data_IF_069385237674
#
_entry.id   IF_069385237674
#
_cell.length_a   1.000
_cell.length_b   1.000
_cell.length_c   1.000
_cell.angle_alpha   90.00
_cell.angle_beta   90.00
_cell.angle_gamma   90.00
#
_symmetry.space_group_name_H-M   'P 1'
#
loop_
_entity.id
_entity.type
_entity.pdbx_description
1 polymer ?
#
# COMPACT_ATOMS: atom_id res chain seq x y z
N UNK A 1 -1.09 7.35 -8.62
CA UNK A 1 -1.43 7.06 -7.54
C UNK A 1 0.17 7.34 -6.83
N UNK A 2 0.56 8.65 -5.98
CA UNK A 2 2.12 9.35 -5.68
C UNK A 2 2.83 9.70 -6.60
N UNK A 3 2.86 10.86 -7.26
CA UNK A 3 3.78 11.12 -7.88
C UNK A 3 3.13 12.54 -8.25
N UNK A 4 4.22 13.99 -7.78
CA UNK A 4 3.98 15.03 -7.57
C UNK A 4 3.72 15.80 -8.70
N UNK A 5 2.33 16.50 -9.26
CA UNK A 5 2.55 16.97 -10.28
C UNK A 5 3.55 18.56 -10.05
N UNK A 6 4.39 18.36 -11.20
CA UNK A 6 5.28 19.26 -11.48
C UNK A 6 4.09 20.04 -12.54
N UNK A 7 2.72 21.10 -13.28
CA UNK A 7 2.68 21.86 -13.75
C UNK A 7 3.67 21.87 -14.91
N UNK A 8 3.41 21.92 -16.05
CA UNK A 8 3.75 22.89 -17.25
C UNK A 8 2.79 23.62 -17.91
N UNK A 9 1.81 25.06 -17.59
CA UNK A 9 1.11 25.85 -17.85
C UNK A 9 0.98 25.91 -19.26
N UNK A 10 -0.22 25.71 -19.94
CA UNK A 10 -0.72 26.64 -20.82
C UNK A 10 -2.02 27.18 -20.76
N UNK A 11 -2.53 28.31 -20.67
CA UNK A 11 -3.68 29.12 -20.04
C UNK A 11 -4.81 29.13 -21.46
N UNK A 12 -5.94 28.77 -21.27
CA UNK A 12 -6.86 29.63 -21.45
C UNK A 12 -8.56 29.28 -20.82
N UNK A 13 -8.82 30.37 -20.22
CA UNK A 13 -9.92 31.05 -19.41
C UNK A 13 -11.35 30.50 -20.32
N UNK A 14 -12.50 29.67 -19.67
CA UNK A 14 -13.42 29.70 -19.68
C UNK A 14 -14.33 29.06 -18.87
N UNK A 15 -14.62 30.43 -18.32
CA UNK A 15 -15.49 30.59 -16.47
C UNK A 15 -16.92 29.78 -17.14
N UNK A 16 -17.16 28.86 -16.67
CA UNK A 16 -18.77 28.21 -16.41
C UNK A 16 -18.94 27.64 -15.06
N UNK A 17 -19.71 28.87 -14.22
CA UNK A 17 -19.77 28.52 -12.40
C UNK A 17 -20.99 27.63 -12.92
N UNK A 18 -20.85 26.20 -12.74
CA UNK A 18 -21.63 25.41 -12.32
C UNK A 18 -21.63 24.87 -10.65
N UNK A 19 -22.62 25.66 -9.88
CA UNK A 19 -22.35 24.99 -8.91
C UNK A 19 -22.53 23.83 -7.78
N UNK A 20 -21.32 23.87 -7.88
CA UNK A 20 -21.30 22.37 -7.46
C UNK A 20 -21.59 22.42 -5.96
N UNK A 21 -22.73 21.77 -5.39
CA UNK A 21 -23.29 21.50 -4.08
C UNK A 21 -22.23 21.10 -3.84
N UNK A 22 -21.23 20.94 -2.78
CA UNK A 22 -20.18 20.23 -2.48
C UNK A 22 -21.17 19.55 -1.02
N UNK A 23 -22.10 18.43 -0.96
CA UNK A 23 -21.61 17.51 -0.21
C UNK A 23 -20.69 17.30 0.55
N UNK A 24 -20.63 17.49 1.59
CA UNK A 24 -19.62 17.46 2.79
C UNK A 24 -19.56 16.00 3.00
N UNK A 25 -18.66 14.97 1.89
CA UNK A 25 -19.22 13.61 1.97
C UNK A 25 -18.42 13.07 3.57
N UNK A 26 -18.83 13.06 4.08
CA UNK A 26 -18.53 12.44 5.61
C UNK A 26 -18.99 11.22 6.03
N UNK A 27 -17.73 10.28 6.67
CA UNK A 27 -18.17 8.97 6.83
C UNK A 27 -19.57 8.39 7.72
N UNK A 28 -19.37 7.23 7.35
CA UNK A 28 -20.60 6.92 8.32
C UNK A 28 -20.22 5.01 8.68
N UNK A 29 -20.34 4.66 9.64
CA UNK A 29 -20.39 3.77 10.55
C UNK A 29 -21.45 2.74 10.27
N UNK A 30 -21.18 1.44 9.96
CA UNK A 30 -22.51 0.49 9.55
C UNK A 30 -22.72 -0.60 10.57
N UNK A 31 -21.95 -1.10 11.27
CA UNK A 31 -22.18 -1.74 12.28
C UNK A 31 -22.18 -1.05 13.93
N UNK A 32 -23.30 -2.04 14.44
CA UNK A 32 -23.57 -1.42 15.96
C UNK A 32 -22.20 -1.54 16.85
N UNK A 33 -22.14 -0.70 18.12
CA UNK A 33 -21.19 -0.78 19.01
C UNK A 33 -20.35 -0.06 17.96
N UNK A 34 -19.73 1.18 16.99
CA UNK A 34 -18.95 1.70 16.69
C UNK A 34 -19.67 3.02 17.02
N UNK A 35 -18.53 3.93 17.60
CA UNK A 35 -18.77 5.35 17.29
C UNK A 35 -17.63 5.77 16.59
N UNK A 36 -17.80 7.07 15.87
CA UNK A 36 -17.49 7.86 15.03
C UNK A 36 -17.16 9.26 15.39
N UNK A 37 -16.15 10.16 15.25
CA UNK A 37 -15.69 11.48 15.37
C UNK A 37 -14.59 11.94 14.72
N UNK A 38 -14.72 12.76 14.37
CA UNK A 38 -13.60 13.84 13.43
C UNK A 38 -13.00 14.07 15.01
N UNK A 39 -11.79 13.71 14.71
CA UNK A 39 -10.51 14.44 15.35
C UNK A 39 -10.09 15.73 15.13
N UNK A 40 -9.22 16.01 13.79
CA UNK A 40 -8.66 17.08 13.80
C UNK A 40 -8.27 16.75 12.30
N UNK A 41 -8.52 18.03 11.64
CA UNK A 41 -8.07 18.22 9.80
C UNK A 41 -6.48 18.06 10.22
N UNK A 42 -5.93 18.08 9.48
CA UNK A 42 -4.47 17.68 8.72
C UNK A 42 -4.02 18.28 7.91
N UNK A 43 -4.92 18.05 6.82
CA UNK A 43 -4.29 19.03 5.61
C UNK A 43 -3.96 17.95 4.74
N UNK A 44 -2.90 17.60 3.33
CA UNK A 44 -2.82 17.68 2.55
C UNK A 44 -1.00 17.04 3.09
N UNK A 45 -0.72 16.11 1.82
CA UNK A 45 0.95 15.74 2.40
C UNK A 45 0.99 14.40 3.75
N UNK A 46 -0.24 14.18 4.57
CA UNK A 46 0.08 13.36 5.66
C UNK A 46 0.55 11.52 4.87
N UNK A 47 0.73 10.71 4.86
CA UNK A 47 1.12 9.73 4.32
C UNK A 47 1.16 8.46 5.49
N UNK A 48 1.76 8.53 6.54
CA UNK A 48 1.52 7.73 7.61
C UNK A 48 1.22 8.22 9.07
N UNK A 49 0.67 7.33 9.60
CA UNK A 49 0.15 7.36 10.89
C UNK A 49 1.17 6.06 11.72
N UNK A 50 1.91 6.11 12.96
CA UNK A 50 1.93 5.03 13.96
C UNK A 50 2.22 5.24 14.94
N UNK A 51 1.71 4.41 16.25
CA UNK A 51 1.87 4.20 17.35
C UNK A 51 3.58 4.07 17.50
N UNK A 52 4.20 5.16 18.41
CA UNK A 52 5.34 4.50 19.06
C UNK A 52 5.25 3.63 20.42
N UNK A 53 5.12 2.07 20.96
CA UNK A 53 5.69 1.43 21.29
C UNK A 53 6.15 1.69 22.86
N UNK A 54 7.08 2.51 22.62
CA UNK A 54 7.65 3.00 23.78
C UNK A 54 7.02 4.08 25.05
N UNK A 55 6.48 4.73 24.21
CA UNK A 55 6.00 6.08 24.90
C UNK A 55 4.37 6.04 24.63
N UNK A 56 3.54 5.29 23.90
CA UNK A 56 2.27 5.34 23.68
C UNK A 56 2.14 6.73 22.54
N UNK A 57 2.21 7.32 22.32
CA UNK A 57 2.41 8.72 21.46
C UNK A 57 1.73 8.21 19.95
N UNK A 58 1.18 8.72 19.45
CA UNK A 58 0.95 8.93 17.88
C UNK A 58 2.24 9.58 17.16
N UNK A 59 2.53 9.29 16.08
CA UNK A 59 3.06 10.43 15.42
C UNK A 59 2.65 9.88 13.60
N UNK A 60 2.97 11.11 12.88
CA UNK A 60 1.67 11.39 11.75
C UNK A 60 3.17 12.12 10.49
N UNK A 61 3.58 10.94 9.96
CA UNK A 61 4.48 12.01 9.17
C UNK A 61 3.67 12.31 8.25
N UNK A 62 4.35 13.48 7.76
CA UNK A 62 3.67 14.19 6.61
C UNK A 62 5.21 13.82 5.37
N UNK A 63 5.61 13.97 3.89
CA UNK A 63 6.27 13.53 3.16
C UNK A 63 7.21 14.93 3.18
N UNK A 64 6.58 16.29 3.14
CA UNK A 64 7.32 17.20 2.59
C UNK A 64 7.97 18.08 4.32
N UNK A 65 7.42 17.59 5.38
CA UNK A 65 7.28 18.26 6.25
C UNK A 65 8.04 18.09 7.73
N UNK A 66 7.96 16.23 7.56
CA UNK A 66 8.77 15.40 8.42
C UNK A 66 7.39 14.88 9.65
N UNK A 67 7.88 14.35 10.75
CA UNK A 67 7.41 13.43 11.65
C UNK A 67 6.66 14.63 12.55
N UNK A 68 5.86 14.39 12.98
CA UNK A 68 5.50 15.08 14.57
C UNK A 68 4.35 14.27 14.98
N UNK A 69 4.40 14.61 16.80
CA UNK A 69 3.45 13.84 17.70
C UNK A 69 2.17 14.51 17.49
N UNK A 70 1.39 13.65 17.12
CA UNK A 70 -0.35 13.53 17.19
C UNK A 70 -0.94 14.35 18.51
N UNK A 71 -1.75 15.44 19.38
CA UNK A 71 -1.85 15.20 20.36
C UNK A 71 -3.59 15.08 20.36
N UNK A 72 -4.33 13.98 20.30
CA UNK A 72 -5.71 13.79 20.51
C UNK A 72 -6.51 14.82 21.20
N UNK A 73 -5.92 14.94 22.64
CA UNK A 73 -6.99 15.24 23.17
C UNK A 73 -7.41 17.05 23.37
N UNK A 74 -6.00 17.36 22.52
CA UNK A 74 -5.71 19.15 22.40
C UNK A 74 -6.26 19.64 20.86
N UNK A 75 -5.98 18.35 20.09
CA UNK A 75 -6.77 18.49 18.56
C UNK A 75 -5.43 19.16 18.00
N UNK A 76 -4.24 19.15 18.10
CA UNK A 76 -3.35 19.54 18.02
C UNK A 76 -2.11 18.68 17.40
N UNK A 77 -1.13 19.28 16.69
CA UNK A 77 0.16 18.03 16.66
C UNK A 77 1.65 19.38 16.79
N UNK A 78 2.71 18.51 17.29
CA UNK A 78 4.00 18.90 17.49
C UNK A 78 5.06 18.14 16.07
N UNK A 79 5.84 19.14 15.47
CA UNK A 79 7.13 18.68 15.10
C UNK A 79 8.20 18.23 15.74
N UNK A 80 8.30 16.86 15.29
CA UNK A 80 9.53 16.70 16.05
C UNK A 80 10.92 16.02 15.11
N UNK A 81 10.42 16.51 14.28
CA UNK A 81 11.34 15.14 12.69
C UNK A 81 11.16 16.38 11.60
N UNK A 82 12.02 17.47 11.27
CA UNK A 82 11.86 17.87 10.03
C UNK A 82 12.30 17.17 8.73
N UNK A 83 11.69 16.76 7.30
CA UNK A 83 12.09 16.32 6.57
C UNK A 83 13.45 16.62 6.14
N UNK A 84 14.71 17.37 6.42
CA UNK A 84 15.90 17.78 6.01
C UNK A 84 16.50 17.27 7.48
N UNK A 85 16.42 17.21 8.00
CA UNK A 85 16.65 16.17 9.27
C UNK A 85 17.01 14.49 9.62
N UNK A 86 15.43 14.34 8.85
CA UNK A 86 15.37 12.90 8.65
C UNK A 86 15.96 12.42 7.32
N UNK A 87 15.92 13.54 6.15
CA UNK A 87 17.15 13.34 5.04
C UNK A 87 16.38 13.16 3.74
N UNK A 88 15.18 13.50 4.10
CA UNK A 88 14.46 13.95 2.59
C UNK A 88 12.97 13.35 2.83
N UNK A 89 11.73 13.15 1.55
CA UNK A 89 10.25 13.34 1.49
C UNK A 89 10.35 11.44 1.93
N UNK A 90 9.52 11.07 3.83
CA UNK A 90 9.13 9.97 3.73
C UNK A 90 7.73 9.67 3.37
N UNK A 91 7.74 8.55 3.33
CA UNK A 91 6.50 7.75 2.38
C UNK A 91 6.44 6.22 2.95
N UNK A 92 7.39 5.78 4.23
CA UNK A 92 6.88 4.91 4.99
C UNK A 92 7.60 5.38 6.38
N UNK A 93 6.93 4.55 7.29
CA UNK A 93 7.05 4.70 8.90
C UNK A 93 6.70 3.88 9.92
N UNK A 94 7.90 3.31 10.28
CA UNK A 94 7.29 2.07 11.18
C UNK A 94 8.63 2.44 12.84
N UNK A 95 7.62 1.84 14.34
CA UNK A 95 8.73 2.26 15.19
C UNK A 95 8.82 0.61 15.75
N UNK A 96 10.66 0.49 16.29
CA UNK A 96 10.66 -0.79 16.98
C UNK A 96 9.83 -0.73 18.78
N UNK A 97 10.35 -1.63 19.07
CA UNK A 97 9.51 -1.37 20.53
C UNK A 97 10.39 -0.63 22.06
N UNK A 98 11.42 -0.55 20.94
CA UNK A 98 12.56 0.57 21.75
C UNK A 98 12.40 2.20 21.59
N UNK A 99 11.20 2.61 20.71
CA UNK A 99 10.85 3.67 19.95
C UNK A 99 11.61 4.00 19.02
N UNK A 100 12.66 3.26 18.04
CA UNK A 100 13.46 3.98 17.31
C UNK A 100 12.84 3.80 16.07
N UNK A 101 12.54 5.19 15.51
CA UNK A 101 11.87 4.89 14.08
C UNK A 101 12.47 4.55 12.76
N UNK A 102 11.94 3.81 12.08
CA UNK A 102 12.12 3.81 11.00
C UNK A 102 11.62 4.53 9.94
N UNK A 103 12.01 5.10 8.62
CA UNK A 103 11.47 6.30 7.88
C UNK A 103 11.81 5.37 6.48
N UNK A 104 11.16 5.11 5.34
CA UNK A 104 11.94 4.95 3.87
C UNK A 104 11.44 6.29 3.12
N UNK A 105 12.26 6.91 2.46
CA UNK A 105 12.71 7.74 1.54
C UNK A 105 12.73 7.16 -0.02
N UNK A 106 12.36 8.34 -1.02
CA UNK A 106 12.85 8.43 -2.55
C UNK A 106 13.48 9.70 -2.60
N UNK A 107 14.46 9.25 -3.11
CA UNK A 107 16.21 10.42 -4.00
C UNK A 107 15.77 10.39 -5.42
N UNK A 108 15.03 11.19 -5.86
CA UNK A 108 14.91 11.24 -7.76
C UNK A 108 16.20 11.66 -7.63
N UNK A 109 17.04 11.08 -8.55
CA UNK A 109 18.53 11.30 -8.84
C UNK A 109 18.45 11.91 -10.22
N UNK A 110 17.53 12.12 -11.18
CA UNK A 110 17.06 12.57 -12.27
C UNK A 110 16.02 12.28 -13.06
N UNK A 111 15.87 12.36 -14.43
CA UNK A 111 14.24 11.89 -14.82
C UNK A 111 14.52 10.37 -14.94
N UNK A 112 15.33 9.70 -14.86
CA UNK A 112 15.71 8.18 -14.89
C UNK A 112 16.10 7.84 -14.43
N UNK A 113 16.65 7.90 -13.05
CA UNK A 113 16.74 7.04 -11.69
C UNK A 113 16.11 7.62 -10.82
N UNK A 114 16.42 6.89 -9.62
CA UNK A 114 15.58 7.00 -8.41
C UNK A 114 16.02 6.09 -7.62
N UNK A 115 16.52 6.56 -6.09
CA UNK A 115 16.86 5.44 -4.87
C UNK A 115 16.54 5.23 -3.78
N UNK A 116 16.04 4.33 -3.58
CA UNK A 116 15.72 3.90 -2.05
C UNK A 116 16.68 4.12 -0.73
N UNK A 117 16.05 4.60 0.35
CA UNK A 117 17.15 4.95 1.05
C UNK A 117 15.75 4.81 2.66
N UNK A 118 16.73 3.99 3.32
CA UNK A 118 15.91 3.38 4.97
C UNK A 118 17.21 4.32 5.85
N UNK A 119 16.16 5.43 6.38
CA UNK A 119 16.62 6.02 7.72
C UNK A 119 16.19 5.38 8.69
N UNK A 120 17.07 5.84 10.34
CA UNK A 120 16.61 5.29 11.62
C UNK A 120 16.82 6.27 12.33
N UNK A 121 15.68 6.39 13.17
CA UNK A 121 15.48 7.83 14.11
C UNK A 121 16.17 7.20 15.30
N UNK A 122 16.78 7.49 16.42
CA UNK A 122 17.19 7.34 17.75
C UNK A 122 16.57 8.09 18.53
N UNK A 123 15.21 7.82 19.55
CA UNK A 123 14.88 8.93 20.41
C UNK A 123 16.05 9.70 21.45
N UNK A 124 15.90 10.92 21.31
CA UNK A 124 16.77 11.15 22.14
C UNK A 124 15.90 12.06 23.37
N UNK A 125 16.41 12.49 24.79
CA UNK A 125 16.15 13.09 25.95
C UNK A 125 15.08 13.63 25.40
N UNK A 126 15.54 14.97 24.39
CA UNK A 126 14.59 16.18 24.41
C UNK A 126 13.53 16.29 23.69
N UNK A 127 13.08 14.45 23.48
CA UNK A 127 11.89 14.25 22.50
C UNK A 127 12.01 14.78 20.89
N UNK A 128 13.18 14.52 20.64
CA UNK A 128 13.87 14.67 19.08
C UNK A 128 14.34 13.04 18.81
N UNK A 129 14.57 13.02 17.83
CA UNK A 129 15.23 11.75 17.09
C UNK A 129 16.70 12.13 16.28
N UNK A 130 17.81 11.54 16.53
CA UNK A 130 18.94 11.45 16.00
C UNK A 130 18.82 10.67 14.91
N UNK A 131 18.96 11.17 13.41
CA UNK A 131 18.78 10.14 12.11
C UNK A 131 20.36 9.98 11.77
N UNK A 132 19.80 8.75 10.95
CA UNK A 132 21.18 7.80 10.09
C UNK A 132 20.79 7.41 9.01
N UNK A 133 21.73 6.65 8.09
CA UNK A 133 20.98 6.07 6.97
C UNK A 133 21.45 4.39 7.44
N UNK A 134 20.46 3.56 7.64
CA UNK A 134 20.26 1.76 7.67
C UNK A 134 21.10 1.95 6.54
N UNK A 135 19.97 1.86 5.47
CA UNK A 135 20.15 1.32 3.92
C UNK A 135 19.81 2.34 3.17
N UNK A 136 20.85 2.49 1.81
CA UNK A 136 20.25 2.76 0.63
C UNK A 136 20.27 1.44 -0.67
N UNK A 137 19.87 1.93 -1.45
CA UNK A 137 20.22 1.19 -3.02
C UNK A 137 21.16 2.23 -3.73
N UNK A 138 21.57 1.34 -5.14
CA UNK A 138 22.62 1.70 -5.92
C UNK A 138 20.84 2.82 -6.72
N UNK A 139 21.60 3.51 -7.70
CA UNK A 139 20.28 3.91 -8.53
C UNK A 139 19.87 2.91 -9.34
N UNK A 140 18.20 3.11 -9.18
CA UNK A 140 17.38 2.08 -10.31
C UNK A 140 16.91 2.59 -11.28
N UNK A 141 16.49 2.34 -12.59
CA UNK A 141 15.91 2.89 -13.38
C UNK A 141 14.26 2.83 -13.38
N UNK A 142 13.85 4.45 -14.05
CA UNK A 142 12.42 4.60 -14.46
C UNK A 142 12.23 4.16 -15.65
N UNK A 143 10.51 4.07 -15.46
CA UNK A 143 9.95 3.81 -16.91
C UNK A 143 9.81 5.06 -17.76
N UNK A 144 9.80 6.73 -16.77
CA UNK A 144 9.63 7.86 -17.04
C UNK A 144 7.87 7.62 -17.52
N UNK A 145 7.06 6.70 -17.08
CA UNK A 145 5.64 6.66 -16.89
C UNK A 145 5.38 6.96 -15.61
N UNK A 146 3.75 7.63 -15.57
CA UNK A 146 3.43 7.09 -14.17
C UNK A 146 3.28 5.75 -13.21
N UNK A 147 3.73 4.97 -13.70
CA UNK A 147 3.60 3.81 -12.93
C UNK A 147 4.72 3.17 -12.50
N UNK A 148 5.85 4.42 -12.00
CA UNK A 148 6.70 4.17 -10.93
C UNK A 148 6.38 3.61 -9.54
N UNK A 149 5.89 2.66 -9.40
CA UNK A 149 5.33 2.15 -7.63
C UNK A 149 7.21 2.76 -6.83
N UNK A 150 6.71 3.73 -5.81
CA UNK A 150 8.05 4.26 -5.27
C UNK A 150 7.92 2.83 -4.10
N UNK A 151 9.49 3.16 -3.19
CA UNK A 151 9.85 2.37 -2.06
C UNK A 151 8.63 3.24 -0.76
N UNK A 152 8.39 2.30 -0.07
CA UNK A 152 7.03 2.86 0.45
C UNK A 152 6.99 2.08 1.58
N UNK A 153 6.04 1.07 1.63
CA UNK A 153 5.57 -0.14 3.29
C UNK A 153 6.59 -0.40 3.65
N UNK A 154 6.90 -0.52 5.12
CA UNK A 154 8.17 -0.55 5.99
C UNK A 154 7.23 -1.56 7.23
N UNK A 155 7.92 -2.71 7.53
CA UNK A 155 7.96 -3.33 9.25
C UNK A 155 8.90 -3.72 9.77
N UNK A 156 9.10 -4.06 11.11
CA UNK A 156 10.16 -4.21 11.79
C UNK A 156 9.58 -5.63 12.43
N UNK A 157 10.51 -6.43 12.23
CA UNK A 157 9.93 -7.77 12.78
C UNK A 157 9.72 -7.79 14.16
N UNK A 158 8.78 -8.76 14.74
CA UNK A 158 8.56 -8.27 16.09
C UNK A 158 9.82 -8.49 17.46
N UNK A 159 11.08 -9.47 17.14
CA UNK A 159 12.38 -9.42 17.65
C UNK A 159 13.02 -8.33 17.60
N UNK A 160 13.03 -6.83 16.34
CA UNK A 160 13.40 -6.10 16.16
C UNK A 160 14.91 -5.83 15.46
N UNK A 161 14.98 -7.09 14.71
CA UNK A 161 16.64 -7.36 13.94
C UNK A 161 16.12 -7.08 12.36
N UNK A 162 15.19 -7.08 12.03
CA UNK A 162 14.77 -6.82 10.21
C UNK A 162 13.87 -6.30 10.33
N UNK A 163 13.94 -4.89 9.10
CA UNK A 163 13.63 -3.98 8.45
C UNK A 163 12.92 -4.89 6.88
N UNK A 164 12.08 -4.93 6.47
CA UNK A 164 10.98 -5.73 5.69
C UNK A 164 10.71 -4.01 4.38
N UNK A 165 10.92 -4.16 3.46
CA UNK A 165 10.43 -3.17 2.81
C UNK A 165 10.15 -3.00 1.40
N UNK A 166 8.93 -3.09 0.81
CA UNK A 166 8.27 -2.56 -0.38
C UNK A 166 9.27 -1.82 -1.03
N UNK A 167 10.00 -2.76 -2.69
CA UNK A 167 10.43 -2.15 -3.54
C UNK A 167 9.87 -1.85 -4.93
N UNK A 168 8.87 -1.10 -5.25
CA UNK A 168 7.32 -1.16 -6.01
C UNK A 168 8.40 -1.31 -7.41
N UNK A 169 7.04 -2.07 -8.02
CA UNK A 169 7.15 -2.05 -9.54
C UNK A 169 7.48 -0.77 -10.49
N UNK A 170 8.13 -0.74 -11.03
CA UNK A 170 8.73 0.05 -12.67
C UNK A 170 6.90 -0.15 -13.63
N UNK A 171 6.71 -0.83 -13.83
CA UNK A 171 5.86 -0.95 -14.84
C UNK A 171 4.27 -1.28 -14.42
N UNK A 172 3.10 -1.15 -14.92
CA UNK A 172 1.82 -1.03 -14.60
C UNK A 172 1.42 -2.64 -14.61
N UNK A 173 1.70 -3.43 -15.60
CA UNK A 173 1.43 -5.10 -16.02
C UNK A 173 2.52 -5.53 -16.52
N UNK A 174 3.88 -5.22 -16.35
CA UNK A 174 4.87 -5.77 -16.57
C UNK A 174 5.41 -5.25 -18.55
N UNK A 175 4.66 -4.10 -18.64
CA UNK A 175 4.83 -4.00 -20.18
C UNK A 175 6.35 -3.47 -20.40
N UNK A 176 6.93 -3.55 -21.56
CA UNK A 176 8.44 -3.01 -21.96
C UNK A 176 7.95 -1.66 -21.95
N UNK A 177 8.73 -0.79 -20.83
CA UNK A 177 8.90 0.60 -20.81
C UNK A 177 10.59 0.58 -21.33
N UNK A 178 10.81 1.66 -21.92
CA UNK A 178 12.05 1.89 -22.38
C UNK A 178 12.74 3.09 -22.26
N UNK A 179 12.09 3.75 -21.28
CA UNK A 179 12.47 5.57 -21.09
C UNK A 179 13.10 6.22 -21.84
N UNK A 180 12.11 6.43 -23.22
CA UNK A 180 12.63 7.23 -24.92
C UNK A 180 14.08 6.05 -25.07
N UNK A 181 13.69 4.82 -25.19
CA UNK A 181 15.10 3.95 -25.73
C UNK A 181 16.13 4.45 -24.79
N UNK A 182 16.13 4.44 -23.48
CA UNK A 182 17.51 4.91 -22.79
C UNK A 182 17.33 3.21 -21.86
N UNK A 183 16.48 2.71 -21.49
CA UNK A 183 16.66 1.17 -20.91
C UNK A 183 15.67 0.19 -22.47
N UNK A 184 16.61 -0.09 -23.43
CA UNK A 184 15.95 -0.51 -24.60
C UNK A 184 15.42 -2.03 -24.00
N UNK A 185 14.25 -2.29 -23.90
CA UNK A 185 13.58 -3.79 -23.53
C UNK A 185 13.64 -4.18 -22.19
N UNK A 186 13.85 -2.61 -21.11
CA UNK A 186 13.36 -3.29 -19.71
C UNK A 186 11.99 -3.07 -19.34
N UNK A 187 11.87 -3.86 -18.85
CA UNK A 187 10.19 -4.19 -17.87
C UNK A 187 10.80 -3.71 -16.56
N UNK A 188 10.81 -4.76 -15.61
CA UNK A 188 11.47 -4.08 -14.25
C UNK A 188 12.97 -4.39 -14.18
N UNK A 189 12.77 -3.85 -13.22
CA UNK A 189 14.68 -3.88 -12.40
C UNK A 189 14.99 -4.74 -11.41
N UNK A 190 16.22 -5.06 -11.21
CA UNK A 190 16.41 -5.86 -10.45
C UNK A 190 16.25 -5.14 -8.74
N UNK A 191 16.19 -4.26 -8.40
CA UNK A 191 15.82 -3.47 -7.43
C UNK A 191 13.86 -2.63 -7.60
N UNK A 192 13.28 -3.31 -8.05
CA UNK A 192 11.82 -3.32 -8.80
C UNK A 192 10.78 -4.56 -8.22
N UNK A 193 9.81 -4.74 -8.22
CA UNK A 193 8.54 -5.50 -7.81
C UNK A 193 9.00 -6.43 -6.40
N UNK A 194 10.00 -6.20 -5.62
CA UNK A 194 10.51 -7.11 -4.64
C UNK A 194 9.66 -6.71 -2.97
N UNK A 195 9.65 -7.89 -1.95
CA UNK A 195 10.39 -7.20 -1.14
C UNK A 195 11.62 -7.57 -0.24
N UNK A 196 11.97 -6.81 -0.40
CA UNK A 196 13.48 -6.14 0.42
C UNK A 196 13.90 -6.54 1.56
N UNK A 197 14.92 -7.32 2.72
CA UNK A 197 15.44 -7.48 4.06
C UNK A 197 16.40 -6.93 4.36
N UNK A 198 16.67 -6.20 5.25
CA UNK A 198 17.87 -5.46 5.50
C UNK A 198 17.83 -5.69 7.33
N UNK A 199 19.06 -5.79 7.70
CA UNK A 199 19.05 -5.82 8.97
C UNK A 199 18.76 -4.23 9.91
N UNK A 200 18.13 -4.19 11.13
CA UNK A 200 17.51 -2.88 11.35
C UNK A 200 18.61 -2.20 12.10
N UNK A 201 19.79 -2.69 12.40
CA UNK A 201 20.85 -2.45 12.66
C UNK A 201 22.16 -1.83 12.08
N UNK A 202 21.45 -2.06 10.46
CA UNK A 202 22.18 -1.57 9.47
C UNK A 202 23.30 -0.19 9.81
N UNK A 203 24.10 -0.11 9.23
CA UNK A 203 24.87 1.30 9.23
C UNK A 203 25.17 1.46 7.64
N UNK A 204 24.54 2.48 6.56
CA UNK A 204 24.89 2.79 5.67
C UNK A 204 25.46 2.07 4.72
N UNK A 205 24.35 0.55 4.57
CA UNK A 205 24.50 -0.21 3.90
C UNK A 205 23.94 -0.17 2.36
N UNK A 206 24.70 -0.66 1.63
CA UNK A 206 24.25 -0.36 -0.05
C UNK A 206 23.91 -1.37 -0.83
N UNK A 207 22.46 -1.89 -1.36
CA UNK A 207 22.20 -2.62 -1.48
C UNK A 207 22.10 -2.19 -3.51
N UNK A 208 22.94 -3.90 -4.13
CA UNK A 208 23.19 -3.40 -5.31
C UNK A 208 22.40 -3.40 -6.10
N UNK A 209 22.02 -2.71 -7.44
CA UNK A 209 21.51 -3.05 -8.66
C UNK A 209 21.25 -4.68 -9.24
N UNK A 210 21.78 -5.73 -8.77
CA UNK A 210 21.70 -6.31 -9.36
C UNK A 210 20.88 -8.00 -8.28
N UNK A 211 20.18 -8.71 -9.17
CA UNK A 211 19.35 -9.71 -7.83
C UNK A 211 20.22 -10.88 -8.17
N UNK A 212 21.16 -11.18 -8.85
CA UNK A 212 21.91 -12.48 -8.08
C UNK A 212 22.55 -12.07 -6.73
N UNK A 213 23.14 -10.17 -6.75
CA UNK A 213 23.77 -10.19 -5.49
C UNK A 213 22.74 -9.63 -4.61
N UNK A 214 21.81 -9.36 -4.40
CA UNK A 214 20.82 -9.23 -4.00
C UNK A 214 20.12 -10.29 -2.51
N UNK A 215 20.39 -11.77 -3.69
CA UNK A 215 20.09 -12.98 -3.09
C UNK A 215 21.48 -13.46 -2.11
N UNK A 216 22.37 -13.40 -2.90
CA UNK A 216 23.27 -13.98 -2.52
C UNK A 216 23.94 -13.37 -1.00
N UNK A 217 23.39 -11.67 -1.23
CA UNK A 217 23.60 -11.14 -0.30
C UNK A 217 22.20 -11.16 1.33
N UNK A 218 21.31 -11.54 0.82
CA UNK A 218 20.09 -12.35 1.64
C UNK A 218 19.39 -10.75 1.71
N UNK A 219 19.31 -9.92 1.05
CA UNK A 219 18.45 -8.73 1.13
C UNK A 219 17.02 -9.06 -0.05
N UNK A 220 17.27 -10.22 -0.78
CA UNK A 220 16.05 -10.33 -1.28
C UNK A 220 14.92 -11.33 -0.78
N UNK A 221 14.04 -10.39 0.17
CA UNK A 221 12.79 -11.45 0.54
C UNK A 221 11.83 -12.64 0.02
N UNK A 222 11.32 -11.52 -0.98
CA UNK A 222 10.63 -12.13 -1.66
C UNK A 222 10.26 -11.23 -3.30
N UNK A 223 9.38 -12.02 -4.35
CA UNK A 223 9.40 -11.49 -5.39
C UNK A 223 8.00 -11.25 -5.74
N UNK A 224 7.44 -10.28 -6.98
CA UNK A 224 6.43 -10.38 -7.45
C UNK A 224 5.23 -9.43 -6.73
N UNK A 225 5.60 -8.60 -5.93
CA UNK A 225 4.24 -8.10 -5.90
C UNK A 225 4.81 -6.43 -6.62
N UNK A 226 3.63 -5.33 -6.81
CA UNK A 226 3.68 -4.70 -7.48
C UNK A 226 3.71 -3.22 -6.63
N UNK A 227 2.72 -2.61 -5.88
CA UNK A 227 2.75 -1.94 -5.21
C UNK A 227 2.02 -2.02 -3.87
N UNK A 228 3.32 -3.06 -3.36
CA UNK A 228 3.19 -3.67 -1.86
C UNK A 228 2.83 -2.36 -0.54
N UNK A 229 2.05 -1.45 -0.94
CA UNK A 229 1.41 0.01 0.16
C UNK A 229 2.10 -0.08 1.64
N UNK A 230 1.45 -1.34 2.28
CA UNK A 230 1.27 -1.35 3.69
C UNK A 230 2.02 -2.60 3.86
N UNK A 231 3.01 -2.95 4.81
CA UNK A 231 3.34 -4.65 5.84
C UNK A 231 2.85 -4.20 6.97
N UNK A 232 2.60 -5.22 7.67
CA UNK A 232 1.99 -5.05 8.99
C UNK A 232 2.56 -6.79 9.31
N UNK A 233 3.69 -6.62 10.32
CA UNK A 233 3.43 -8.62 11.34
C UNK A 233 1.79 -8.50 11.99
N UNK A 234 1.50 -9.35 11.85
CA UNK A 234 0.11 -10.00 12.71
C UNK A 234 0.71 -10.56 14.08
N UNK A 235 -0.20 -10.56 15.08
CA UNK A 235 0.32 -11.13 16.36
C UNK A 235 1.02 -12.53 16.94
N UNK A 236 0.72 -13.04 15.77
CA UNK A 236 1.66 -14.37 15.86
C UNK A 236 2.62 -14.74 14.78
N UNK A 237 3.36 -13.37 14.01
CA UNK A 237 4.51 -13.25 13.78
C UNK A 237 4.45 -13.34 12.06
N UNK A 238 3.51 -13.76 11.68
CA UNK A 238 3.66 -13.87 10.24
C UNK A 238 3.73 -12.17 9.71
N UNK A 239 3.86 -11.69 8.56
CA UNK A 239 3.95 -11.16 7.55
C UNK A 239 2.74 -10.94 6.46
N UNK A 240 2.48 -9.54 7.07
CA UNK A 240 1.00 -9.35 5.72
C UNK A 240 1.24 -8.29 4.81
N UNK A 241 1.32 -8.02 3.38
CA UNK A 241 1.13 -6.67 2.78
C UNK A 241 -0.09 -6.94 1.79
N UNK A 242 -0.25 -5.49 1.88
CA UNK A 242 -1.59 -5.25 0.74
C UNK A 242 -1.11 -4.61 -0.48
N UNK A 243 -1.27 -4.85 -1.53
CA UNK A 243 -0.57 -4.51 -2.85
C UNK A 243 -1.47 -4.24 -3.53
N UNK A 244 -1.71 -3.16 -4.56
CA UNK A 244 -2.14 -2.93 -5.43
C UNK A 244 -2.14 -3.33 -6.96
N UNK A 245 -3.39 -3.66 -7.63
CA UNK A 245 -3.15 -4.25 -8.59
C UNK A 245 -3.01 -3.05 -10.15
N UNK A 246 -2.98 -3.72 -11.30
CA UNK A 246 -2.33 -2.07 -12.46
C UNK A 246 -3.79 -1.84 -13.26
N UNK A 247 -3.61 -1.11 -13.80
CA UNK A 247 -5.03 -0.33 -14.50
C UNK A 247 -5.92 -1.00 -15.46
N UNK A 248 -6.08 -1.96 -14.87
CA UNK A 248 -7.08 -2.98 -15.45
C UNK A 248 -8.52 -3.64 -14.09
N UNK A 249 -9.19 -4.16 -14.58
CA UNK A 249 -10.04 -4.92 -13.42
C UNK A 249 -9.95 -6.14 -13.08
N UNK A 250 -8.41 -6.38 -12.44
CA UNK A 250 -7.92 -7.01 -11.61
C UNK A 250 -8.22 -7.49 -10.26
N UNK A 251 -8.81 -8.03 -9.64
CA UNK A 251 -8.66 -8.34 -7.81
C UNK A 251 -7.05 -7.51 -6.86
N UNK A 252 -7.00 -7.14 -6.36
CA UNK A 252 -6.63 -6.16 -5.46
C UNK A 252 -5.87 -7.28 -4.64
N UNK A 253 -4.67 -6.87 -3.81
CA UNK A 253 -4.19 -7.82 -3.23
C UNK A 253 -3.70 -7.84 -1.41
N UNK A 254 -4.06 -8.90 -1.54
CA UNK A 254 -3.67 -9.20 0.64
C UNK A 254 -2.49 -10.42 0.37
N UNK A 255 -1.34 -10.53 0.76
CA UNK A 255 -0.64 -11.58 0.54
C UNK A 255 0.01 -11.97 1.95
N UNK A 256 -0.24 -13.07 2.25
CA UNK A 256 1.29 -13.31 3.71
C UNK A 256 2.61 -13.55 3.08
N UNK A 257 3.60 -12.98 3.49
CA UNK A 257 4.80 -12.60 2.50
C UNK A 257 5.65 -13.33 3.38
N UNK A 258 6.66 -14.50 2.43
CA UNK A 258 7.08 -15.50 3.07
C UNK A 258 8.64 -15.21 2.48
N UNK A 259 9.67 -15.60 2.42
CA UNK A 259 10.93 -16.07 2.13
C UNK A 259 11.20 -16.84 1.21
N UNK A 260 11.56 -16.22 -0.24
CA UNK A 260 11.68 -17.26 -1.17
C UNK A 260 10.33 -17.53 -2.29
N UNK A 261 8.93 -16.87 -1.74
CA UNK A 261 7.77 -16.94 -2.33
C UNK A 261 7.88 -15.77 -3.68
N UNK A 262 7.44 -15.98 -4.59
CA UNK A 262 6.95 -15.04 -5.73
C UNK A 262 5.34 -14.74 -5.46
N UNK A 263 4.92 -13.89 -5.56
CA UNK A 263 3.70 -13.10 -5.51
C UNK A 263 2.98 -12.95 -6.81
N UNK A 264 3.19 -13.37 -7.85
CA UNK A 264 2.80 -13.38 -9.41
C UNK A 264 2.82 -12.00 -10.61
N UNK A 265 3.13 -11.26 -9.82
CA UNK A 265 3.75 -9.92 -10.73
C UNK A 265 4.95 -10.24 -11.28
N UNK A 266 5.26 -9.52 -12.83
CA UNK A 266 3.29 -9.42 -13.73
C UNK A 266 2.76 -10.27 -14.49
N UNK A 267 3.22 -11.92 -14.36
CA UNK A 267 2.87 -12.69 -15.20
C UNK A 267 1.67 -13.38 -14.17
N UNK A 268 1.01 -12.64 -13.28
CA UNK A 268 -0.85 -12.96 -12.72
C UNK A 268 -1.12 -12.22 -11.76
N UNK A 269 -2.09 -11.81 -11.70
CA UNK A 269 -2.79 -10.72 -10.65
C UNK A 269 -4.23 -11.54 -9.75
N UNK A 270 -4.06 -11.87 -8.69
CA UNK A 270 -4.77 -12.80 -8.19
C UNK A 270 -4.68 -14.37 -9.07
N UNK A 271 -5.78 -14.68 -9.21
CA UNK A 271 -5.76 -15.77 -9.73
C UNK A 271 -5.71 -15.98 -11.43
N UNK A 272 -5.44 -14.76 -11.61
CA UNK A 272 -5.84 -14.51 -13.49
C UNK A 272 -4.21 -14.34 -13.89
N UNK A 273 -4.13 -14.95 -15.06
CA UNK A 273 -3.06 -14.90 -15.97
C UNK A 273 -3.14 -13.15 -16.33
N UNK A 274 -1.96 -12.68 -16.49
CA UNK A 274 -1.39 -11.38 -17.60
C UNK A 274 -1.99 -12.18 -18.56
N UNK A 275 -2.87 -11.72 -19.30
CA UNK A 275 -3.74 -12.19 -20.59
C UNK A 275 -2.55 -11.83 -21.72
N UNK A 276 -1.87 -10.66 -21.59
CA UNK A 276 -0.45 -10.11 -22.50
C UNK A 276 0.25 -10.97 -23.32
N UNK A 277 0.60 -12.05 -22.15
CA UNK A 277 1.56 -13.10 -22.83
C UNK A 277 0.81 -14.08 -24.05
N UNK A 278 -0.51 -13.54 -24.05
CA UNK A 278 -1.10 -15.16 -24.85
C UNK A 278 -1.29 -14.86 -26.32
N UNK A 279 -0.57 -15.91 -27.17
CA UNK A 279 -0.51 -15.22 -28.88
C UNK A 279 -1.88 -14.50 -28.93
N UNK A 280 -2.81 -15.13 -28.72
CA UNK A 280 -4.88 -14.85 -29.06
C UNK A 280 -4.87 -13.38 -28.71
N UNK A 281 -4.16 -12.63 -27.83
CA UNK A 281 -4.79 -11.95 -26.29
C UNK A 281 -5.11 -10.51 -27.65
N UNK A 282 -6.13 -10.69 -27.50
CA UNK A 282 -6.80 -8.91 -28.81
C UNK A 282 -6.80 -7.76 -27.45
N UNK A 283 -6.57 -6.90 -27.29
CA UNK A 283 -6.70 -5.79 -25.93
C UNK A 283 -8.04 -5.02 -26.63
N UNK A 284 -8.14 -5.14 -28.06
CA UNK A 284 -9.51 -4.09 -28.08
C UNK A 284 -11.06 -5.26 -27.93
N UNK A 285 -10.87 -6.22 -27.22
CA UNK A 285 -12.15 -7.34 -26.97
C UNK A 285 -12.35 -7.60 -25.26
N UNK A 286 -10.77 -7.38 -24.85
CA UNK A 286 -10.72 -7.64 -23.32
C UNK A 286 -11.49 -6.08 -22.64
N UNK A 287 -12.37 -7.30 -21.91
CA UNK A 287 -13.14 -6.22 -20.90
C UNK A 287 -13.04 -5.73 -19.36
N UNK A 288 -11.80 -6.32 -19.00
CA UNK A 288 -11.07 -6.20 -18.33
C UNK A 288 -10.74 -4.56 -18.26
N UNK A 289 -10.43 -4.10 -19.44
CA UNK A 289 -9.67 -2.70 -19.54
C UNK A 289 -10.98 -1.82 -19.55
N UNK A 290 -10.67 -0.91 -18.61
CA UNK A 290 -11.69 0.75 -18.63
C UNK A 290 -11.10 1.55 -19.55
N UNK A 291 -11.83 2.40 -20.45
CA UNK A 291 -11.39 3.57 -21.36
C UNK A 291 -10.75 4.77 -20.58
N UNK A 292 -11.05 4.80 -19.41
CA UNK A 292 -10.14 6.29 -18.60
C UNK A 292 -9.56 5.47 -17.62
N UNK A 293 -8.86 4.33 -18.00
CA UNK A 293 -7.25 4.13 -16.88
C UNK A 293 -6.55 4.53 -18.26
N UNK A 294 -5.37 5.23 -17.53
CA UNK A 294 -3.96 5.64 -18.50
C UNK A 294 -3.44 4.87 -18.70
N UNK A 295 -2.81 3.28 -18.73
CA UNK A 295 -2.49 2.20 -19.07
C UNK A 295 -3.29 1.77 -20.73
N UNK A 296 -4.72 2.02 -20.46
CA UNK A 296 -5.44 1.57 -21.44
C UNK A 296 -5.85 2.98 -22.45
N UNK A 297 -5.80 4.21 -22.37
CA UNK A 297 -5.82 5.22 -23.10
C UNK A 297 -4.60 5.39 -24.13
N UNK A 298 -2.97 5.21 -23.28
CA UNK A 298 -1.95 5.10 -23.86
C UNK A 298 -1.35 4.18 -25.02
N UNK A 299 -2.20 2.99 -24.88
CA UNK A 299 -2.18 1.79 -25.59
C UNK A 299 -1.48 0.82 -25.17
N UNK A 300 -1.15 0.48 -23.86
CA UNK A 300 0.16 -0.36 -23.27
C UNK A 300 -0.28 -1.63 -23.10
N UNK A 301 -1.91 -1.72 -23.10
CA UNK A 301 -2.09 -3.18 -23.39
C UNK A 301 -2.15 -3.63 -24.77
N UNK A 302 -1.35 -4.85 -25.02
CA UNK A 302 -1.07 -5.67 -26.33
C UNK A 302 -0.52 -6.39 -26.38
N UNK A 303 -1.20 -7.16 -27.00
CA UNK A 303 -0.30 -8.89 -27.14
C UNK A 303 1.14 -8.88 -27.37
N UNK A 304 2.04 -9.21 -26.46
CA UNK A 304 3.26 -9.56 -26.17
C UNK A 304 3.72 -11.16 -26.16
N UNK A 305 4.27 -11.03 -27.74
CA UNK A 305 4.84 -12.48 -27.76
C UNK A 305 6.26 -12.68 -27.24
N UNK A 306 6.60 -11.25 -26.82
CA UNK A 306 8.14 -11.78 -26.37
C UNK A 306 8.13 -11.70 -24.34
N UNK A 307 6.94 -11.40 -24.23
CA UNK A 307 6.86 -12.00 -22.33
C UNK A 307 7.19 -12.78 -22.36
N UNK A 308 8.21 -13.01 -21.15
CA UNK A 308 8.94 -13.95 -20.33
C UNK A 308 8.11 -14.69 -19.85
N UNK A 309 8.83 -16.20 -19.45
CA UNK A 309 8.60 -17.25 -18.73
C UNK A 309 8.21 -17.18 -17.20
N UNK A 310 7.40 -17.10 -16.75
CA UNK A 310 7.73 -17.43 -14.80
C UNK A 310 8.74 -17.61 -14.79
N UNK A 311 9.79 -17.20 -13.84
CA UNK A 311 10.65 -17.83 -13.39
C UNK A 311 10.66 -19.07 -12.58
N UNK A 312 9.19 -18.74 -11.82
CA UNK A 312 8.69 -19.95 -10.68
C UNK A 312 7.71 -20.10 -10.59
N UNK A 313 7.27 -21.09 -9.83
CA UNK A 313 6.00 -21.23 -9.26
C UNK A 313 5.38 -19.82 -8.07
N UNK A 314 4.20 -19.78 -8.18
CA UNK A 314 3.40 -18.06 -7.56
C UNK A 314 2.79 -18.73 -6.31
N UNK A 315 2.91 -17.85 -5.57
CA UNK A 315 1.91 -17.88 -4.24
C UNK A 315 0.82 -17.20 -4.24
N UNK A 316 -0.05 -17.91 -4.29
CA UNK A 316 -1.56 -17.25 -4.49
C UNK A 316 -1.89 -16.15 -3.50
N UNK A 317 -2.40 -14.99 -3.87
CA UNK A 317 -2.99 -14.16 -2.95
C UNK A 317 -4.21 -14.94 -1.69
N UNK A 318 -4.26 -14.34 -0.41
CA UNK A 318 -5.49 -14.52 0.45
C UNK A 318 -6.69 -14.91 -0.37
N UNK A 319 -7.46 -16.25 -0.07
CA UNK A 319 -8.52 -15.82 -0.72
C UNK A 319 -9.55 -15.07 0.17
N UNK A 320 -10.74 -14.31 -0.39
CA UNK A 320 -11.10 -13.39 -0.08
C UNK A 320 -13.04 -14.27 0.12
N UNK A 321 -13.50 -14.74 1.27
CA UNK A 321 -15.02 -15.55 1.22
C UNK A 321 -16.09 -14.60 1.68
N UNK A 322 -15.91 -13.36 0.94
CA UNK A 322 -16.76 -12.00 1.51
C UNK A 322 -17.35 -11.69 3.37
N UNK A 323 -18.51 -11.17 2.83
CA UNK A 323 -19.30 -10.47 1.97
C UNK A 323 -19.33 -9.16 1.28
N UNK A 324 -18.14 -8.23 1.65
CA UNK A 324 -17.70 -6.86 1.19
C UNK A 324 -16.31 -7.45 0.61
N UNK A 325 -16.21 -6.53 -0.57
CA UNK A 325 -14.88 -6.37 -1.05
C UNK A 325 -14.62 -7.49 -2.06
N UNK A 326 -15.89 -8.17 -2.64
CA UNK A 326 -15.86 -9.50 -3.25
C UNK A 326 -16.63 -8.75 -4.78
N UNK A 327 -16.54 -7.66 -4.92
CA UNK A 327 -17.24 -7.62 -6.56
C UNK A 327 -16.21 -7.12 -7.31
N UNK A 328 -16.60 -8.22 -8.33
CA UNK A 328 -15.43 -8.27 -9.49
C UNK A 328 -16.12 -8.30 -11.03
N UNK A 329 -15.05 -7.72 -12.23
CA UNK A 329 -15.61 -7.96 -13.70
C UNK A 329 -15.25 -9.05 -13.79
N UNK A 330 -16.54 -9.86 -14.92
CA UNK A 330 -15.65 -11.11 -15.65
C UNK A 330 -15.17 -10.88 -16.53
N UNK A 331 -15.02 -12.15 -17.57
CA UNK A 331 -14.47 -11.63 -18.56
C UNK A 331 -15.27 -11.26 -19.78
N UNK A 332 -16.28 -11.57 -19.45
CA UNK A 332 -17.75 -11.07 -20.38
C UNK A 332 -18.08 -9.39 -20.90
N UNK A 333 -17.58 -9.02 -18.88
CA UNK A 333 -17.26 -7.68 -18.38
C UNK A 333 -18.37 -7.47 -17.89
N UNK A 334 -19.21 -8.23 -17.78
CA UNK A 334 -20.61 -8.49 -16.48
C UNK A 334 -19.47 -8.08 -14.83
N UNK A 335 -20.30 -6.79 -14.14
CA UNK A 335 -20.19 -6.73 -12.83
C UNK A 335 -20.72 -8.54 -11.94
N UNK A 336 -19.80 -8.62 -11.67
CA UNK A 336 -20.29 -10.30 -10.21
C UNK A 336 -19.59 -9.64 -9.04
N UNK A 337 -20.76 -10.41 -8.20
CA UNK A 337 -20.33 -10.50 -6.69
C UNK A 337 -20.00 -11.83 -6.08
N UNK A 338 -18.65 -12.08 -6.09
CA UNK A 338 -18.55 -13.41 -5.74
C UNK A 338 -18.93 -13.92 -4.31
N UNK A 339 -18.82 -13.43 -3.61
CA UNK A 339 -19.89 -13.76 -2.22
C UNK A 339 -21.32 -14.27 -2.42
N UNK A 340 -21.93 -13.42 -3.16
CA UNK A 340 -23.40 -13.90 -3.67
C UNK A 340 -23.73 -15.22 -4.57
N UNK A 341 -22.27 -15.27 -5.12
CA UNK A 341 -22.22 -16.80 -5.97
C UNK A 341 -21.94 -17.72 -5.11
N UNK A 342 -21.31 -17.61 -4.13
CA UNK A 342 -20.69 -18.77 -3.43
C UNK A 342 -19.27 -18.80 -3.88
N UNK A 343 -18.53 -17.72 -4.19
CA UNK A 343 -17.10 -18.35 -4.74
C UNK A 343 -16.43 -17.31 -4.42
N UNK A 344 -15.31 -17.29 -4.27
CA UNK A 344 -14.19 -16.41 -3.64
C UNK A 344 -13.19 -15.67 -4.64
N UNK A 345 -12.95 -14.44 -4.07
CA UNK A 345 -12.06 -14.08 -5.00
C UNK A 345 -10.26 -13.75 -4.47
N UNK A 346 -9.67 -13.91 -5.06
CA UNK A 346 -8.39 -13.38 -4.40
C UNK A 346 -7.38 -12.17 -4.34
N UNK A 347 -8.30 -11.70 -3.37
CA UNK A 347 -8.70 -10.23 -2.44
C UNK A 347 -8.86 -9.42 -3.28
N UNK A 348 -9.34 -8.10 -2.78
CA UNK A 348 -10.33 -7.56 -2.66
C UNK A 348 -11.10 -6.87 -4.09
N UNK A 349 -12.33 -6.20 -4.18
CA UNK A 349 -12.61 -5.87 -6.01
C UNK A 349 -11.54 -4.68 -6.31
N UNK A 350 -11.44 -4.90 -7.57
CA UNK A 350 -10.30 -4.36 -8.02
C UNK A 350 -10.75 -2.79 -8.03
N UNK A 351 -9.28 -1.73 -8.13
CA UNK A 351 -8.82 -0.35 -7.92
C UNK A 351 -9.52 -0.07 -6.21
N UNK A 352 -9.74 -0.82 -5.47
CA UNK A 352 -9.99 -0.34 -4.17
C UNK A 352 -9.00 0.13 -3.30
N UNK A 353 -7.53 -0.15 -4.23
CA UNK A 353 -6.26 0.13 -3.81
C UNK A 353 -6.29 0.48 -1.83
N UNK A 354 -5.67 -0.87 -1.82
CA UNK A 354 -5.32 -1.36 0.15
C UNK A 354 -4.44 -0.72 0.67
N UNK A 355 -4.38 0.25 1.55
CA UNK A 355 -3.17 1.08 1.67
C UNK A 355 -3.09 0.61 3.24
N UNK A 356 -3.77 0.59 4.41
CA UNK A 356 -3.75 0.87 5.68
C UNK A 356 -4.11 -0.63 6.55
N UNK A 357 -3.14 -1.38 6.79
CA UNK A 357 -3.25 -2.53 7.66
C UNK A 357 -3.09 -2.59 8.86
N UNK A 358 -3.81 -2.92 9.66
CA UNK A 358 -4.14 -2.55 11.47
C UNK A 358 -4.45 -3.93 11.71
N UNK A 359 -3.46 -4.96 12.63
CA UNK A 359 -4.06 -5.97 13.31
C UNK A 359 -4.17 -5.85 14.23
N UNK A 360 -5.40 -6.28 15.08
CA UNK A 360 -5.48 -6.33 16.42
C UNK A 360 -4.48 -6.84 17.44
N UNK A 361 -3.89 -6.43 18.42
CA UNK A 361 -3.11 -7.05 18.71
C UNK A 361 -3.07 -6.67 20.82
N UNK A 362 -4.09 -6.08 20.86
CA UNK A 362 -4.62 -6.43 22.15
C UNK A 362 -6.02 -6.96 22.56
N UNK A 363 -6.16 -6.62 24.07
CA UNK A 363 -7.28 -6.78 24.78
C UNK A 363 -8.44 -6.22 25.71
N UNK A 364 -7.82 -5.16 25.17
CA UNK A 364 -8.66 -3.85 25.29
C UNK A 364 -9.63 -3.73 24.41
N UNK A 365 -10.00 -3.81 22.94
CA UNK A 365 -10.97 -3.68 21.87
C UNK A 365 -11.90 -4.87 22.82
N UNK A 366 -13.54 -4.79 22.27
CA UNK A 366 -13.96 -5.41 22.89
C UNK A 366 -13.94 -7.33 21.79
N UNK A 367 -14.06 -8.23 22.74
CA UNK A 367 -14.16 -9.59 22.41
C UNK A 367 -14.33 -10.34 20.97
N UNK A 368 -15.34 -9.26 20.34
CA UNK A 368 -15.72 -9.24 19.30
C UNK A 368 -15.19 -8.94 17.59
N UNK A 369 -13.75 -8.22 18.18
CA UNK A 369 -12.91 -7.86 17.72
C UNK A 369 -11.37 -8.46 17.59
N UNK A 370 -11.11 -8.93 18.91
CA UNK A 370 -9.90 -9.63 18.97
C UNK A 370 -9.81 -10.17 18.26
N UNK A 371 -8.51 -10.89 17.70
CA UNK A 371 -7.97 -12.31 17.45
C UNK A 371 -8.14 -13.35 18.51
N UNK A 372 -8.21 -14.52 18.14
CA UNK A 372 -8.26 -15.70 18.62
C UNK A 372 -6.97 -17.06 17.98
N UNK A 373 -7.06 -17.92 18.84
CA UNK A 373 -6.00 -18.85 18.09
C UNK A 373 -6.32 -19.35 17.26
N UNK A 374 -7.87 -19.25 16.48
CA UNK A 374 -8.47 -19.74 15.20
C UNK A 374 -8.05 -18.92 14.48
N UNK A 375 -8.11 -17.76 14.80
CA UNK A 375 -8.18 -16.54 13.17
C UNK A 375 -7.71 -14.88 13.82
N UNK A 376 -7.08 -14.47 13.19
CA UNK A 376 -6.52 -13.23 12.93
C UNK A 376 -7.51 -12.26 13.24
N UNK A 377 -7.47 -10.83 13.68
CA UNK A 377 -8.19 -9.89 13.46
C UNK A 377 -7.59 -8.75 13.01
N UNK A 378 -8.10 -8.18 12.05
CA UNK A 378 -7.64 -7.07 11.13
C UNK A 378 -8.12 -5.65 10.59
N UNK A 379 -7.85 -4.91 10.43
CA UNK A 379 -8.92 -3.94 9.31
C UNK A 379 -7.98 -3.37 8.54
N UNK A 380 -8.69 -3.16 7.33
CA UNK A 380 -7.65 -3.06 6.01
C UNK A 380 -8.42 -1.21 5.20
N UNK A 381 -7.83 -0.66 5.04
CA UNK A 381 -8.47 0.72 4.88
C UNK A 381 -8.35 0.80 3.03
N UNK A 382 -9.20 1.13 2.30
CA UNK A 382 -9.67 1.26 0.91
C UNK A 382 -9.51 2.49 0.33
N UNK A 383 -8.72 3.25 0.02
CA UNK A 383 -8.20 4.35 -0.58
C UNK A 383 -9.33 4.80 -1.41
N UNK A 384 -9.78 4.11 -2.74
CA UNK A 384 -10.73 3.91 -3.24
C UNK A 384 -10.35 4.15 -4.78
N UNK A 385 -11.28 3.99 -5.55
CA UNK A 385 -11.18 3.77 -7.26
C UNK A 385 -11.08 5.26 -7.75
N UNK A 386 -9.70 5.73 -8.58
CA UNK A 386 -9.55 6.34 -9.20
C UNK A 386 -10.17 6.67 -10.72
N UNK A 387 -10.43 5.32 -10.81
CA UNK A 387 -11.35 5.29 -12.28
C UNK A 387 -12.23 3.97 -11.96
N UNK A 388 -12.56 3.37 -13.31
CA UNK A 388 -13.05 2.38 -13.63
C UNK A 388 -14.60 2.43 -13.37
N UNK A 389 -15.48 0.93 -13.66
CA UNK A 389 -16.87 1.31 -13.93
C UNK A 389 -17.00 0.39 -12.31
N UNK A 390 -16.88 -0.03 -11.94
CA UNK A 390 -16.98 -0.98 -10.34
C UNK A 390 -17.87 -0.30 -9.51
N UNK A 391 -19.66 -0.83 -9.03
CA UNK A 391 -20.17 0.01 -8.39
C UNK A 391 -20.06 -0.08 -6.78
N UNK A 392 -18.76 -1.10 -6.54
CA UNK A 392 -17.74 -0.91 -5.02
C UNK A 392 -16.59 -0.08 -5.82
N UNK A 393 -16.36 1.20 -4.76
CA UNK A 393 -15.74 2.34 -5.09
C UNK A 393 -14.37 2.42 -4.01
N UNK A 394 -14.33 1.33 -2.62
CA UNK A 394 -13.24 1.45 -1.82
C UNK A 394 -14.05 2.50 -1.03
N UNK A 395 -13.31 3.20 -0.54
CA UNK A 395 -13.17 4.80 0.72
C UNK A 395 -13.77 4.31 2.14
N UNK A 396 -13.23 3.28 2.41
CA UNK A 396 -13.88 2.74 3.31
C UNK A 396 -12.72 2.22 4.52
N UNK A 397 -13.75 1.31 5.53
CA UNK A 397 -12.77 0.75 6.36
C UNK A 397 -13.27 -0.79 6.17
N UNK A 398 -12.77 -1.85 6.05
CA UNK A 398 -13.13 -3.19 6.30
C UNK A 398 -12.64 -3.98 7.75
N UNK A 399 -13.47 -4.87 8.18
CA UNK A 399 -12.85 -5.47 9.01
C UNK A 399 -12.73 -6.52 8.52
N UNK A 400 -11.38 -7.32 8.65
CA UNK A 400 -10.56 -8.92 8.01
C UNK A 400 -10.64 -10.07 9.71
N UNK A 401 -11.10 -11.14 9.28
CA UNK A 401 -11.07 -12.29 10.22
C UNK A 401 -10.39 -13.34 9.32
N UNK A 402 -8.89 -13.53 9.65
CA UNK A 402 -7.91 -14.40 8.77
C UNK A 402 -7.81 -15.33 9.35
N UNK A 403 -8.63 -16.81 8.60
CA UNK A 403 -8.28 -18.21 9.75
C UNK A 403 -7.11 -18.98 8.65
N UNK A 404 -6.11 -19.76 8.91
CA UNK A 404 -5.17 -20.03 8.14
C UNK A 404 -5.60 -21.17 7.63
N UNK A 405 -5.43 -21.90 6.51
CA UNK A 405 -5.52 -22.74 5.82
C UNK A 405 -4.17 -23.53 5.90
N UNK A 406 -3.71 -25.06 5.18
CA UNK A 406 -2.66 -25.58 5.09
C UNK A 406 -1.59 -24.84 4.72
N UNK A 407 -1.49 -24.06 3.40
CA UNK A 407 -0.86 -23.49 2.88
C UNK A 407 -0.89 -21.85 2.75
N UNK A 408 -1.90 -21.42 3.36
CA UNK A 408 -2.17 -19.92 3.26
C UNK A 408 -3.18 -19.65 4.11
N UNK A 409 -4.13 -18.67 4.07
CA UNK A 409 -5.15 -18.14 4.56
C UNK A 409 -6.31 -17.82 4.08
N UNK A 410 -7.39 -17.52 4.61
CA UNK A 410 -8.56 -17.35 3.73
C UNK A 410 -9.39 -15.86 4.81
N UNK A 411 -10.02 -15.30 3.98
CA UNK A 411 -10.32 -13.64 4.97
C UNK A 411 -12.04 -13.97 4.71
N UNK A 412 -12.79 -13.28 5.96
CA UNK A 412 -13.79 -12.92 5.64
C UNK A 412 -14.07 -11.42 6.26
N UNK A 413 -14.38 -10.61 4.99
CA UNK A 413 -14.26 -9.37 4.95
C UNK A 413 -15.35 -8.70 5.24
N UNK A 414 -15.78 -7.64 5.81
CA UNK A 414 -17.11 -6.92 6.34
C UNK A 414 -16.69 -5.00 6.21
N UNK A 415 -17.20 -4.59 5.32
CA UNK A 415 -17.69 -3.33 5.63
C UNK A 415 -18.39 -2.69 6.94
N UNK A 416 -17.11 -1.79 7.75
CA UNK A 416 -17.53 -1.49 9.15
C UNK A 416 -18.04 0.10 9.00
N UNK A 417 -17.51 0.31 8.13
CA UNK A 417 -17.46 2.26 7.80
C UNK A 417 -17.07 2.48 6.13
N UNK A 418 -17.76 3.55 5.78
CA UNK A 418 -17.82 3.75 4.43
C UNK A 418 -17.69 5.56 4.21
N UNK A 419 -17.57 6.27 3.05
CA UNK A 419 -17.64 7.46 2.61
C UNK A 419 -16.48 8.30 3.25
N UNK A 420 -15.15 7.61 3.58
CA UNK A 420 -13.68 8.38 3.70
C UNK A 420 -13.30 8.82 2.62
N UNK A 421 -12.97 9.79 2.89
CA UNK A 421 -11.72 10.63 1.67
C UNK A 421 -10.35 10.23 1.64
N UNK A 422 -10.28 9.18 1.24
CA UNK A 422 -9.67 8.79 0.58
C UNK A 422 -8.25 8.41 1.75
N UNK A 423 -9.10 7.22 2.55
CA UNK A 423 -8.42 6.91 4.21
C UNK A 423 -7.13 6.24 3.39
N UNK A 424 -5.73 6.70 4.19
CA UNK A 424 -4.64 6.36 3.41
C UNK A 424 -3.66 5.37 4.81
N UNK A 425 -4.18 5.03 5.82
CA UNK A 425 -3.19 4.72 6.97
C UNK A 425 -4.38 4.90 7.95
N UNK A 426 -3.83 4.07 9.04
CA UNK A 426 -4.44 3.82 10.49
C UNK A 426 -3.77 3.24 11.51
N UNK A 427 -3.66 4.05 12.41
CA UNK A 427 -3.02 2.76 14.00
C UNK A 427 -4.65 2.40 15.16
N UNK A 428 -4.42 1.57 15.68
CA UNK A 428 -5.58 1.58 16.79
C UNK A 428 -4.28 1.54 17.92
N UNK A 429 -5.27 2.47 18.88
CA UNK A 429 -4.53 2.22 19.83
C UNK A 429 -5.81 1.81 21.04
N UNK A 430 -5.56 0.74 22.16
CA UNK A 430 -6.78 0.59 23.06
C UNK A 430 -8.29 -0.08 22.22
N UNK A 431 -9.62 0.30 22.31
CA UNK A 431 -10.13 0.61 21.57
C UNK A 431 -10.21 1.24 20.56
N UNK A 432 -9.68 2.12 19.92
CA UNK A 432 -9.92 3.15 18.96
C UNK A 432 -9.03 2.67 17.85
N UNK A 433 -9.57 2.91 16.66
CA UNK A 433 -8.80 3.13 15.26
C UNK A 433 -9.12 4.38 15.07
N UNK A 434 -7.67 5.13 14.75
CA UNK A 434 -7.48 6.30 14.08
C UNK A 434 -7.36 6.36 12.62
N UNK A 435 -8.04 6.54 11.75
CA UNK A 435 -7.77 6.73 10.30
C UNK A 435 -7.66 8.10 10.16
N UNK A 436 -6.30 8.11 9.15
CA UNK A 436 -5.72 9.03 8.29
C UNK A 436 -6.74 9.09 6.81
N UNK A 437 -6.73 10.19 6.66
CA UNK A 437 -7.52 10.84 5.24
C UNK A 437 -6.57 11.53 4.45
N UNK A 438 -6.22 11.34 3.13
CA UNK A 438 -4.92 12.20 2.37
C UNK A 438 -5.74 12.72 1.54
N UNK A 439 -5.21 14.14 0.87
CA UNK A 439 -5.73 15.17 0.17
C UNK A 439 -5.60 16.96 0.98
N UNK A 440 -6.22 17.65 0.16
CA UNK A 440 -6.01 19.02 0.70
C UNK A 440 -7.20 18.93 1.61
N UNK A 441 -7.77 18.66 1.53
CA UNK A 441 -8.73 18.18 3.10
C UNK A 441 -8.88 16.96 3.99
N UNK A 442 -7.37 16.54 3.91
CA UNK A 442 -7.10 15.11 4.71
C UNK A 442 -7.33 15.77 6.51
N UNK A 443 -7.93 14.56 6.88
CA UNK A 443 -8.54 14.49 8.65
C UNK A 443 -8.33 13.19 9.10
N UNK A 444 -8.11 13.70 10.74
CA UNK A 444 -8.07 12.08 11.67
C UNK A 444 -9.24 11.87 11.48
N UNK A 445 -9.99 10.85 11.69
CA UNK A 445 -11.21 9.84 12.41
C UNK A 445 -10.89 9.46 12.88
N UNK A 446 -11.38 9.03 14.22
CA UNK A 446 -11.98 8.02 15.45
C UNK A 446 -12.83 6.89 14.98
N UNK A 447 -12.58 5.64 14.90
CA UNK A 447 -13.69 4.64 15.26
C UNK A 447 -13.24 4.38 16.49
N UNK A 448 -14.40 4.42 17.64
CA UNK A 448 -14.32 3.66 18.93
C UNK A 448 -15.40 2.27 18.67
N UNK A 449 -14.64 1.11 19.10
CA UNK A 449 -15.20 -0.06 19.56
C UNK A 449 -15.92 0.18 21.21
N UNK A 450 -16.71 -0.61 20.84
CA UNK A 450 -18.18 -0.83 22.11
C UNK A 450 -18.36 -2.03 22.41
N UNK A 451 -18.80 -1.96 23.66
CA UNK A 451 -19.19 -3.67 24.07
C UNK A 451 -21.13 -3.86 23.20
#
# INVERSE_FOLDING_TARGET
MFYLLRNRAVSLLGIWVIACFSFAQTPEVLKEGIGLRKVLEVGGGNVRLAQNPANDQIYMLHSDQGLSILKLGEGSQKTVAINMEIGGQGTGLTFDASGTAYVVLNATIDDTYNKGIIRRGTPKDNGRFEWETVASTEPYPLSKTIFNHNYNGIAVSPDGQWLFVNAGSRTDHGELQDADGQFPGLREAPLSSKILRVPADGQNLVLPNDEAALLEGGYLYAWGTRNAFDLAFAPNGDLFATDNGPDADYPEELNWIREGHHYGFPWQFGSWDNLQRFEDYDSAADKLQQPDFTAVKEGYYHNDPDFPEPPMSFTMPIANLGPDAAIYRDLDGSEKNAAELGEKIYTFTPHRSPLGLVFVNNQIIPESWQSTDESLSAFVLSWGAAGGTLSDRGMDVLHMRLSPTEDNYEAVTTQIARNFKNPIDAVLVDNKLYVLEWGSEGAIWELSFEE
#
